data_IF_411308462565
#
_entry.id   IF_411308462565
#
_cell.length_a   1.000
_cell.length_b   1.000
_cell.length_c   1.000
_cell.angle_alpha   90.00
_cell.angle_beta   90.00
_cell.angle_gamma   90.00
#
_symmetry.space_group_name_H-M   'P 1'
#
loop_
_entity.id
_entity.type
_entity.pdbx_description
1 polymer ?
#
# COMPACT_ATOMS: atom_id res chain seq x y z
N UNK A 1 -24.28 -38.52 46.32
CA UNK A 1 -24.32 -37.65 46.86
C UNK A 1 -25.04 -36.53 46.36
N UNK A 2 -26.78 -36.48 46.94
CA UNK A 2 -27.56 -35.66 46.26
C UNK A 2 -27.58 -34.82 46.51
N UNK A 3 -27.90 -33.28 45.66
CA UNK A 3 -27.62 -32.11 45.83
C UNK A 3 -28.89 -31.88 46.35
N UNK A 4 -29.42 -30.75 47.09
CA UNK A 4 -30.46 -30.76 47.69
C UNK A 4 -31.85 -30.38 47.01
N UNK A 5 -32.79 -30.33 46.46
CA UNK A 5 -33.40 -30.34 45.33
C UNK A 5 -34.16 -28.76 45.03
N UNK A 6 -33.76 -28.39 46.99
CA UNK A 6 -34.26 -26.73 46.90
C UNK A 6 -32.66 -26.06 46.51
N UNK A 7 -31.57 -26.50 46.40
CA UNK A 7 -30.42 -25.90 46.23
C UNK A 7 -30.17 -26.33 44.33
N UNK A 8 -30.84 -27.04 43.47
CA UNK A 8 -31.17 -27.32 41.99
C UNK A 8 -31.94 -27.11 41.62
N UNK A 9 -32.99 -26.25 42.19
CA UNK A 9 -34.20 -25.02 41.77
C UNK A 9 -33.52 -23.79 41.71
N UNK A 10 -33.09 -23.31 43.48
CA UNK A 10 -32.62 -22.04 43.05
C UNK A 10 -31.39 -21.87 42.58
N UNK A 11 -30.47 -22.40 41.91
CA UNK A 11 -29.11 -22.25 40.85
C UNK A 11 -29.72 -22.29 39.46
N UNK A 12 -31.15 -23.00 39.44
CA UNK A 12 -31.73 -23.35 37.65
C UNK A 12 -32.20 -21.74 37.40
N UNK A 13 -33.36 -21.30 38.66
CA UNK A 13 -33.76 -19.63 38.53
C UNK A 13 -32.87 -18.78 38.39
N UNK A 14 -31.39 -19.11 39.18
CA UNK A 14 -30.40 -17.88 38.77
C UNK A 14 -29.70 -17.99 37.75
N UNK A 15 -29.70 -19.20 37.08
CA UNK A 15 -28.71 -19.01 36.11
C UNK A 15 -29.49 -18.64 34.73
N UNK A 16 -30.87 -18.83 35.02
CA UNK A 16 -32.02 -18.75 33.48
C UNK A 16 -31.88 -16.73 34.26
N UNK A 17 -32.42 -16.41 35.01
CA UNK A 17 -32.47 -14.89 35.22
C UNK A 17 -31.25 -14.15 34.90
N UNK A 18 -29.81 -14.60 35.16
CA UNK A 18 -28.23 -14.39 34.45
C UNK A 18 -28.43 -14.48 33.15
N UNK A 19 -28.95 -15.43 32.91
CA UNK A 19 -28.82 -15.43 31.14
C UNK A 19 -29.70 -14.52 30.20
N UNK A 20 -30.84 -13.85 31.07
CA UNK A 20 -32.08 -13.29 30.17
C UNK A 20 -31.43 -11.74 30.49
N UNK A 21 -30.46 -11.45 32.15
CA UNK A 21 -30.45 -10.17 32.26
C UNK A 21 -28.96 -9.84 31.19
N UNK A 22 -27.96 -10.79 31.03
CA UNK A 22 -27.04 -10.65 29.85
C UNK A 22 -27.34 -10.71 28.75
N UNK A 23 -28.64 -11.40 28.47
CA UNK A 23 -29.23 -11.22 26.93
C UNK A 23 -29.93 -9.27 26.76
N UNK A 24 -30.22 -9.17 27.78
CA UNK A 24 -30.90 -7.55 28.09
C UNK A 24 -29.76 -6.79 27.96
N UNK A 25 -29.11 -6.77 28.41
CA UNK A 25 -27.97 -5.92 28.91
C UNK A 25 -26.89 -6.08 27.68
N UNK A 26 -26.56 -6.91 27.49
CA UNK A 26 -26.24 -6.75 25.72
C UNK A 26 -26.64 -6.54 24.68
N UNK A 27 -28.13 -6.69 24.59
CA UNK A 27 -28.64 -5.43 23.46
C UNK A 27 -28.96 -4.48 23.70
N UNK A 28 -29.31 -3.89 25.00
CA UNK A 28 -29.13 -2.67 25.53
C UNK A 28 -28.08 -1.93 25.45
N UNK A 29 -27.00 -2.38 25.44
CA UNK A 29 -25.53 -1.60 25.76
C UNK A 29 -25.17 -1.43 24.33
N UNK A 30 -25.24 -2.19 23.17
CA UNK A 30 -25.48 -2.45 21.55
C UNK A 30 -26.31 -1.48 21.03
N UNK A 31 -27.35 -1.14 21.67
CA UNK A 31 -28.20 -0.06 21.05
C UNK A 31 -28.12 1.18 21.68
N UNK A 32 -27.50 1.15 23.11
CA UNK A 32 -27.07 2.65 23.64
C UNK A 32 -26.10 3.32 22.77
N UNK A 33 -25.53 2.28 22.17
CA UNK A 33 -23.68 2.89 21.92
C UNK A 33 -23.68 3.46 20.40
N UNK A 34 -24.62 2.88 19.44
CA UNK A 34 -24.69 2.94 18.17
C UNK A 34 -25.40 3.57 17.00
N UNK A 35 -26.88 3.25 17.09
CA UNK A 35 -27.76 3.14 16.18
C UNK A 35 -28.85 3.90 17.09
N UNK A 36 -29.06 5.31 15.57
CA UNK A 36 -30.06 5.92 15.59
C UNK A 36 -31.22 5.74 14.42
N UNK A 37 -30.32 4.84 12.99
CA UNK A 37 -31.07 5.24 12.39
C UNK A 37 -32.28 3.71 11.91
N UNK A 38 -32.76 3.79 11.13
CA UNK A 38 -33.82 2.98 10.90
C UNK A 38 -33.24 1.30 10.20
N UNK A 39 -32.06 1.66 9.89
CA UNK A 39 -31.26 0.11 9.67
C UNK A 39 -30.87 -0.43 10.96
N UNK A 40 -31.11 -0.01 11.93
CA UNK A 40 -30.84 -0.15 13.56
C UNK A 40 -32.16 -1.01 13.94
N UNK A 41 -33.13 -0.55 13.89
CA UNK A 41 -34.48 -1.19 14.19
C UNK A 41 -34.76 -2.74 13.42
N UNK A 42 -34.30 -2.65 12.35
CA UNK A 42 -34.32 -3.58 11.40
C UNK A 42 -32.94 -4.57 11.84
N UNK A 43 -32.03 -4.03 12.16
CA UNK A 43 -31.54 -5.19 12.66
C UNK A 43 -31.59 -5.46 14.22
N UNK A 44 -32.12 -5.29 15.13
CA UNK A 44 -32.54 -5.37 16.15
C UNK A 44 -34.02 -6.79 15.81
N UNK A 45 -34.97 -6.09 14.77
CA UNK A 45 -35.89 -7.37 14.73
C UNK A 45 -35.10 -8.79 14.19
N UNK A 46 -34.34 -8.62 13.60
CA UNK A 46 -33.60 -9.76 12.50
C UNK A 46 -32.72 -10.71 13.66
N UNK A 47 -32.04 -10.26 14.58
CA UNK A 47 -30.68 -10.67 14.93
C UNK A 47 -31.18 -11.32 16.60
N UNK A 48 -32.29 -11.02 17.07
CA UNK A 48 -33.12 -10.96 18.67
C UNK A 48 -33.42 -12.15 18.19
N UNK A 49 -34.08 -12.89 17.82
CA UNK A 49 -34.26 -14.50 17.52
C UNK A 49 -33.12 -15.10 17.85
N UNK A 50 -32.05 -15.35 16.56
CA UNK A 50 -30.92 -15.71 16.70
C UNK A 50 -30.59 -15.95 18.17
N UNK A 51 -30.17 -14.53 18.23
CA UNK A 51 -29.34 -14.44 20.09
C UNK A 51 -29.85 -15.13 20.86
N UNK A 52 -31.02 -15.07 21.35
CA UNK A 52 -32.48 -15.72 21.81
C UNK A 52 -32.22 -17.07 22.31
N UNK A 53 -32.49 -17.81 21.24
CA UNK A 53 -31.88 -19.33 20.65
C UNK A 53 -30.55 -19.74 21.28
N UNK A 54 -29.84 -19.14 21.19
CA UNK A 54 -28.14 -18.87 21.95
C UNK A 54 -27.86 -18.35 23.20
N UNK A 55 -28.64 -17.74 24.30
CA UNK A 55 -28.72 -17.78 25.37
C UNK A 55 -29.01 -18.32 25.94
N UNK A 56 -30.26 -18.96 25.48
CA UNK A 56 -30.81 -20.32 26.70
C UNK A 56 -30.41 -21.45 25.97
N UNK A 57 -29.68 -21.79 24.97
CA UNK A 57 -28.77 -23.25 24.92
C UNK A 57 -27.95 -22.83 25.69
N UNK A 58 -26.88 -22.06 25.62
CA UNK A 58 -25.60 -21.85 26.90
C UNK A 58 -26.51 -21.90 28.07
N UNK A 59 -27.37 -21.29 28.47
CA UNK A 59 -28.38 -21.59 29.38
C UNK A 59 -28.43 -22.66 30.07
N UNK A 60 -29.19 -23.12 29.43
CA UNK A 60 -29.17 -25.12 29.54
C UNK A 60 -28.13 -25.57 30.01
N UNK A 61 -26.97 -25.41 28.39
CA UNK A 61 -25.48 -26.18 29.39
C UNK A 61 -25.07 -25.83 30.70
N UNK A 62 -25.13 -24.66 31.31
CA UNK A 62 -25.06 -24.29 32.05
C UNK A 62 -25.83 -24.66 33.49
N UNK A 63 -26.83 -24.93 33.32
CA UNK A 63 -27.95 -25.74 34.22
C UNK A 63 -27.65 -27.24 34.41
N UNK A 64 -27.03 -28.04 33.74
CA UNK A 64 -27.47 -29.37 33.42
C UNK A 64 -26.48 -29.89 34.56
N UNK A 65 -24.79 -29.51 34.65
CA UNK A 65 -24.48 -29.95 35.68
C UNK A 65 -25.08 -29.64 37.31
N UNK A 66 -26.26 -29.37 37.81
CA UNK A 66 -26.76 -29.20 38.98
C UNK A 66 -28.28 -29.37 38.91
N UNK A 67 -28.44 -30.55 38.18
CA UNK A 67 -30.12 -31.33 37.41
C UNK A 67 -29.78 -32.45 38.35
N UNK A 68 -30.64 -33.25 39.33
CA UNK A 68 -30.65 -34.56 39.26
C UNK A 68 -30.84 -35.94 38.24
N UNK A 69 -30.64 -35.12 36.82
CA UNK A 69 -30.47 -35.95 36.21
C UNK A 69 -29.38 -37.30 35.73
N UNK A 70 -29.98 -38.76 35.78
CA UNK A 70 -28.99 -39.76 35.17
C UNK A 70 -27.91 -39.12 34.92
N UNK A 71 -26.25 -39.45 34.86
CA UNK A 71 -25.05 -39.17 34.22
C UNK A 71 -25.13 -39.34 33.26
N UNK A 72 -26.04 -40.49 33.06
CA UNK A 72 -26.13 -40.51 31.10
C UNK A 72 -27.76 -39.79 30.30
N UNK A 73 -27.93 -39.24 31.06
CA UNK A 73 -29.19 -38.42 30.48
C UNK A 73 -28.52 -36.97 30.81
N UNK A 74 -27.46 -36.94 31.40
CA UNK A 74 -26.79 -35.18 31.81
C UNK A 74 -26.02 -35.54 30.33
N UNK A 75 -25.00 -36.26 30.50
CA UNK A 75 -24.25 -36.61 28.86
C UNK A 75 -24.86 -35.71 27.63
N UNK A 76 -26.22 -36.91 27.74
CA UNK A 76 -27.30 -36.48 26.01
C UNK A 76 -27.02 -35.41 26.19
N UNK A 77 -27.89 -34.56 27.20
CA UNK A 77 -28.40 -33.25 27.06
C UNK A 77 -27.57 -32.28 27.16
N UNK A 78 -26.52 -32.24 27.28
CA UNK A 78 -25.10 -31.86 27.38
C UNK A 78 -24.73 -31.90 25.95
N UNK A 79 -24.85 -32.92 25.27
CA UNK A 79 -23.85 -33.14 23.55
C UNK A 79 -25.52 -32.70 22.80
N UNK A 80 -26.26 -32.72 22.85
CA UNK A 80 -27.81 -31.93 22.47
C UNK A 80 -27.22 -30.91 22.67
N UNK A 81 -27.61 -29.87 23.76
CA UNK A 81 -26.97 -28.67 24.09
C UNK A 81 -26.17 -27.98 23.61
N UNK A 82 -24.90 -28.43 22.84
CA UNK A 82 -24.09 -28.08 22.81
C UNK A 82 -23.69 -28.26 20.74
N UNK A 83 -24.72 -29.09 20.37
CA UNK A 83 -25.02 -28.81 18.80
C UNK A 83 -26.35 -28.12 19.09
N UNK A 84 -27.33 -28.08 19.79
CA UNK A 84 -28.49 -26.75 19.60
C UNK A 84 -27.21 -25.23 19.76
N UNK A 85 -26.61 -25.34 20.73
CA UNK A 85 -25.50 -24.15 20.84
C UNK A 85 -24.73 -23.59 19.54
N UNK A 86 -24.58 -24.80 18.75
CA UNK A 86 -23.13 -23.95 17.30
C UNK A 86 -24.38 -23.80 16.67
N UNK A 87 -25.78 -24.45 16.41
CA UNK A 87 -26.71 -24.14 15.08
C UNK A 87 -27.07 -22.92 15.80
N UNK A 88 -27.38 -22.37 16.35
CA UNK A 88 -28.16 -20.81 17.01
C UNK A 88 -26.99 -19.86 16.78
N UNK A 89 -25.56 -20.28 17.29
CA UNK A 89 -24.48 -18.94 16.61
C UNK A 89 -24.47 -19.17 14.97
N UNK A 90 -24.26 -20.33 14.39
CA UNK A 90 -24.05 -20.37 13.26
C UNK A 90 -25.43 -19.37 12.64
N UNK A 91 -26.62 -19.45 12.72
CA UNK A 91 -27.73 -19.10 12.56
C UNK A 91 -27.35 -17.53 12.78
N UNK A 92 -27.35 -17.05 14.16
CA UNK A 92 -26.90 -15.88 14.29
C UNK A 92 -25.72 -14.94 13.76
N UNK A 93 -24.74 -16.10 13.20
CA UNK A 93 -23.47 -15.06 12.31
C UNK A 93 -24.18 -15.09 10.49
N UNK A 94 -24.89 -15.93 10.35
CA UNK A 94 -25.41 -15.70 9.59
C UNK A 94 -26.58 -14.78 9.00
N UNK A 95 -27.49 -14.78 10.30
CA UNK A 95 -28.58 -13.68 10.35
C UNK A 95 -27.50 -11.76 10.13
N UNK A 96 -26.40 -11.87 11.19
CA UNK A 96 -25.37 -11.00 11.10
C UNK A 96 -25.09 -10.25 9.63
N UNK A 97 -24.43 -11.72 8.93
CA UNK A 97 -23.50 -11.34 7.86
C UNK A 97 -24.79 -10.92 6.71
N UNK A 98 -26.36 -11.17 6.79
CA UNK A 98 -27.38 -10.45 5.15
C UNK A 98 -27.40 -9.48 6.21
N UNK A 99 -27.95 -9.09 7.54
CA UNK A 99 -28.63 -7.67 7.71
C UNK A 99 -27.12 -6.78 7.66
N UNK A 100 -25.79 -6.97 8.01
CA UNK A 100 -24.97 -6.39 7.57
C UNK A 100 -24.36 -5.74 5.81
N UNK A 101 -24.73 -6.98 5.22
CA UNK A 101 -25.09 -6.65 3.69
C UNK A 101 -26.19 -5.92 3.30
N UNK A 102 -27.27 -5.99 3.75
CA UNK A 102 -28.37 -5.33 3.51
C UNK A 102 -28.45 -4.15 3.45
N UNK A 103 -27.51 -3.63 4.98
CA UNK A 103 -27.56 -2.56 5.30
C UNK A 103 -26.39 -1.56 4.47
N UNK A 104 -24.79 -2.17 3.94
CA UNK A 104 -24.28 -1.45 3.32
C UNK A 104 -25.13 -1.23 2.28
N UNK A 105 -25.75 -2.31 1.39
CA UNK A 105 -26.20 -1.82 0.14
C UNK A 105 -27.58 -0.87 -0.09
N UNK A 106 -28.37 -0.76 0.80
CA UNK A 106 -29.55 -0.16 1.62
C UNK A 106 -29.00 1.42 1.63
N UNK A 107 -27.59 1.85 1.40
CA UNK A 107 -27.00 3.31 1.65
C UNK A 107 -26.64 3.59 0.31
N UNK A 108 -26.42 2.49 -0.57
CA UNK A 108 -26.47 3.12 -2.00
C UNK A 108 -27.42 3.41 -2.45
N UNK A 109 -27.26 4.34 -3.33
CA UNK A 109 -28.58 5.11 -4.36
C UNK A 109 -28.75 4.44 -5.70
N UNK A 110 -29.47 3.38 -5.55
CA UNK A 110 -29.85 2.54 -7.28
C UNK A 110 -30.37 2.77 -8.14
N UNK A 111 -31.11 4.54 -7.70
CA UNK A 111 -31.79 4.53 -8.77
C UNK A 111 -31.40 5.72 -9.90
N UNK A 112 -30.21 5.77 -9.37
CA UNK A 112 -29.44 6.91 -10.82
C UNK A 112 -28.53 5.52 -11.80
N UNK A 113 -29.29 6.03 -13.03
CA UNK A 113 -29.09 4.65 -14.02
C UNK A 113 -27.70 4.80 -14.62
N UNK A 114 -26.72 5.75 -14.16
CA UNK A 114 -25.57 5.47 -14.42
C UNK A 114 -24.33 4.63 -13.38
N UNK A 115 -25.01 4.69 -11.88
CA UNK A 115 -23.96 3.94 -11.42
C UNK A 115 -23.20 3.01 -11.57
N UNK A 116 -22.37 2.70 -12.21
CA UNK A 116 -21.18 1.43 -12.68
C UNK A 116 -20.23 1.06 -11.36
N UNK A 117 -19.98 2.53 -10.64
CA UNK A 117 -20.06 2.06 -9.22
C UNK A 117 -20.97 1.11 -8.12
N UNK A 118 -21.62 1.77 -8.08
CA UNK A 118 -23.08 1.16 -7.30
C UNK A 118 -22.88 -0.54 -7.92
N UNK A 119 -22.99 -0.81 -8.73
CA UNK A 119 -23.57 -2.07 -9.57
C UNK A 119 -22.00 -2.42 -9.06
N UNK A 120 -20.94 -2.48 -9.28
CA UNK A 120 -19.63 -2.99 -8.81
C UNK A 120 -19.60 -3.25 -7.60
N UNK A 121 -19.89 -2.45 -6.58
CA UNK A 121 -20.08 -2.70 -4.85
C UNK A 121 -21.48 -3.91 -4.94
N UNK A 122 -22.45 -3.61 -5.33
CA UNK A 122 -23.45 -4.71 -5.37
C UNK A 122 -22.80 -6.43 -5.48
N UNK A 123 -22.31 -6.51 -6.88
CA UNK A 123 -21.83 -7.71 -7.35
C UNK A 123 -20.69 -8.36 -6.04
N UNK A 124 -19.86 -7.05 -5.68
CA UNK A 124 -18.39 -7.53 -5.04
C UNK A 124 -19.32 -8.05 -3.34
N UNK A 125 -20.28 -6.98 -2.92
CA UNK A 125 -20.77 -7.39 -1.46
C UNK A 125 -21.47 -8.86 -1.49
N UNK A 126 -22.10 -9.05 -2.52
CA UNK A 126 -22.91 -10.04 -2.87
C UNK A 126 -21.88 -11.42 -2.88
N UNK A 127 -20.58 -11.42 -3.53
CA UNK A 127 -19.66 -12.55 -3.56
C UNK A 127 -19.05 -12.74 -2.11
N UNK A 128 -19.00 -11.43 -1.23
CA UNK A 128 -18.16 -11.73 0.23
C UNK A 128 -19.34 -12.18 0.82
N UNK A 129 -20.47 -11.77 1.03
CA UNK A 129 -21.41 -12.61 1.49
C UNK A 129 -21.96 -13.64 1.62
N UNK A 130 -21.46 -14.20 0.45
CA UNK A 130 -21.58 -15.83 -0.42
C UNK A 130 -20.40 -16.54 0.08
N UNK A 131 -19.59 -15.85 -0.07
CA UNK A 131 -18.06 -16.85 0.61
C UNK A 131 -18.50 -16.83 2.29
N UNK A 132 -18.51 -15.69 3.27
CA UNK A 132 -18.61 -15.68 3.98
C UNK A 132 -19.68 -16.70 5.14
N UNK A 133 -21.02 -16.58 4.59
CA UNK A 133 -22.08 -17.49 4.82
C UNK A 133 -21.20 -19.24 4.41
N UNK A 134 -20.66 -19.74 3.33
CA UNK A 134 -20.51 -20.91 3.22
C UNK A 134 -18.92 -21.04 4.01
N UNK A 135 -18.03 -20.08 4.43
CA UNK A 135 -17.45 -20.39 5.11
C UNK A 135 -18.13 -21.07 6.75
N UNK A 136 -18.74 -19.84 7.09
CA UNK A 136 -19.84 -20.10 8.33
C UNK A 136 -20.63 -21.31 8.74
N UNK A 137 -20.99 -21.70 7.49
CA UNK A 137 -21.96 -22.91 7.02
C UNK A 137 -20.79 -24.49 7.71
N UNK A 138 -19.73 -24.00 6.42
CA UNK A 138 -18.54 -25.51 6.83
C UNK A 138 -17.92 -25.62 8.15
N UNK A 139 -17.48 -24.22 8.65
CA UNK A 139 -17.15 -24.16 10.07
C UNK A 139 -18.49 -24.45 11.62
N UNK A 140 -19.76 -24.76 10.84
CA UNK A 140 -20.75 -25.00 12.00
C UNK A 140 -20.61 -26.51 11.43
N UNK A 141 -20.77 -27.32 10.47
CA UNK A 141 -20.74 -28.49 10.61
C UNK A 141 -19.59 -28.78 11.02
N UNK A 142 -18.24 -28.64 10.75
CA UNK A 142 -17.10 -29.22 11.69
C UNK A 142 -17.70 -29.39 12.61
N UNK A 143 -17.36 -28.14 13.41
CA UNK A 143 -18.03 -28.04 14.71
C UNK A 143 -18.74 -29.12 15.38
N UNK A 144 -20.22 -29.44 14.66
CA UNK A 144 -21.05 -30.17 15.07
C UNK A 144 -20.69 -31.45 14.62
N UNK A 145 -19.77 -31.86 13.82
CA UNK A 145 -19.28 -33.20 13.33
C UNK A 145 -17.95 -33.73 14.54
N UNK A 146 -17.18 -32.82 14.81
CA UNK A 146 -16.04 -33.27 16.05
C UNK A 146 -17.08 -33.05 17.37
N UNK A 147 -18.30 -32.79 17.60
CA UNK A 147 -18.92 -33.26 18.52
C UNK A 147 -18.90 -34.75 18.95
N UNK A 148 -18.72 -35.44 18.06
CA UNK A 148 -19.41 -37.12 17.76
C UNK A 148 -18.02 -37.70 18.03
N UNK A 149 -18.01 -38.97 18.90
CA UNK A 149 -16.34 -39.44 19.46
C UNK A 149 -15.61 -40.11 17.87
N UNK A 150 -16.62 -40.51 16.87
CA UNK A 150 -16.12 -41.23 15.71
C UNK A 150 -15.38 -40.61 14.70
N UNK A 151 -16.47 -39.50 15.01
CA UNK A 151 -15.56 -37.83 13.97
C UNK A 151 -14.46 -37.83 14.22
N UNK A 152 -14.44 -37.85 15.92
CA UNK A 152 -12.70 -36.84 16.71
C UNK A 152 -11.52 -37.61 16.18
N UNK A 153 -11.53 -38.80 16.01
CA UNK A 153 -10.71 -39.13 15.42
C UNK A 153 -9.95 -38.61 13.99
N UNK A 154 -11.16 -39.28 12.97
CA UNK A 154 -11.23 -38.57 11.55
C UNK A 154 -11.03 -36.84 11.42
N UNK A 155 -11.41 -36.33 12.36
CA UNK A 155 -11.37 -34.39 12.92
C UNK A 155 -10.12 -34.17 13.12
N UNK A 156 -9.13 -34.90 13.86
CA UNK A 156 -7.73 -34.63 14.06
C UNK A 156 -6.82 -34.59 12.59
N UNK A 157 -6.98 -35.41 12.10
CA UNK A 157 -6.20 -35.87 10.62
C UNK A 157 -6.88 -34.93 9.69
N UNK A 158 -8.14 -34.68 9.44
CA UNK A 158 -8.70 -33.05 8.48
C UNK A 158 -8.65 -32.11 9.04
N UNK A 159 -8.20 -32.23 10.33
CA UNK A 159 -7.94 -30.66 10.68
C UNK A 159 -6.51 -30.34 10.81
N UNK A 160 -5.50 -31.35 10.78
CA UNK A 160 -4.27 -31.29 10.42
C UNK A 160 -4.13 -31.02 8.48
N UNK A 161 -4.67 -31.34 7.79
CA UNK A 161 -4.99 -31.53 6.73
C UNK A 161 -5.24 -29.86 6.13
N UNK A 162 -6.51 -29.40 7.42
CA UNK A 162 -7.01 -28.17 6.78
C UNK A 162 -5.68 -27.39 7.39
N UNK A 163 -4.68 -27.49 7.94
CA UNK A 163 -4.14 -26.67 8.82
C UNK A 163 -3.00 -26.07 7.77
N UNK A 164 -2.52 -27.60 6.83
CA UNK A 164 -1.69 -27.47 5.53
C UNK A 164 -2.34 -26.77 4.57
N UNK A 165 -3.60 -26.85 4.64
CA UNK A 165 -4.26 -26.77 3.37
C UNK A 165 -4.42 -24.45 3.23
N UNK A 166 -4.27 -24.38 4.77
CA UNK A 166 -4.34 -23.19 4.98
C UNK A 166 -3.19 -22.42 5.46
N UNK A 167 -2.06 -22.81 5.73
CA UNK A 167 -1.03 -22.44 5.14
C UNK A 167 -0.48 -21.98 3.89
N UNK A 168 -0.65 -22.95 2.94
CA UNK A 168 -0.81 -22.65 1.12
C UNK A 168 -1.37 -21.48 1.12
N UNK A 169 -2.70 -21.29 1.67
CA UNK A 169 -3.52 -20.39 1.15
C UNK A 169 -3.02 -18.90 1.75
N UNK A 170 -2.39 -19.31 3.01
CA UNK A 170 -2.11 -18.04 3.82
C UNK A 170 -0.57 -17.51 2.96
N UNK A 171 0.41 -18.68 2.30
CA UNK A 171 1.65 -17.94 1.41
C UNK A 171 0.99 -17.46 0.31
N UNK A 172 -0.03 -18.03 -0.27
CA UNK A 172 -0.75 -17.18 -1.53
C UNK A 172 -1.38 -16.25 -1.08
N UNK A 173 -1.78 -15.95 -0.15
CA UNK A 173 -2.26 -14.48 0.18
C UNK A 173 -1.04 -13.44 0.52
N UNK A 174 0.14 -14.05 0.48
CA UNK A 174 1.06 -12.96 1.20
C UNK A 174 1.41 -11.99 0.44
N UNK A 175 1.05 -11.74 -0.66
CA UNK A 175 1.18 -10.69 -1.75
C UNK A 175 0.46 -9.58 -1.23
N UNK A 176 -0.98 -9.91 -1.34
CA UNK A 176 -2.04 -8.61 -1.50
C UNK A 176 -2.47 -8.77 0.03
N UNK A 177 -1.89 -9.01 1.16
CA UNK A 177 -1.75 -9.20 2.61
C UNK A 177 -0.50 -8.14 2.64
N UNK A 178 0.48 -8.49 2.06
CA UNK A 178 1.75 -7.71 2.35
C UNK A 178 1.25 -5.98 1.73
N UNK A 179 0.44 -6.16 0.37
CA UNK A 179 0.15 -4.79 0.26
C UNK A 179 -0.63 -3.97 0.54
N UNK A 180 -1.77 -4.66 1.59
CA UNK A 180 -2.68 -4.07 2.62
C UNK A 180 -2.03 -3.29 3.64
N UNK A 181 -1.13 -4.25 4.11
CA UNK A 181 -0.05 -3.70 5.29
C UNK A 181 0.69 -2.52 5.06
N UNK A 182 1.11 -2.73 3.87
CA UNK A 182 1.76 -1.57 3.33
C UNK A 182 1.29 -0.34 3.36
N UNK A 183 -0.05 -0.41 2.45
CA UNK A 183 -1.11 0.76 2.19
C UNK A 183 -1.15 1.59 3.51
N UNK A 184 -2.19 0.73 4.40
CA UNK A 184 -2.28 0.91 5.57
C UNK A 184 -0.67 1.97 6.52
N UNK A 185 0.25 1.05 6.23
CA UNK A 185 1.99 2.25 6.51
C UNK A 185 1.73 3.32 5.98
N UNK A 186 1.33 3.64 4.92
CA UNK A 186 1.90 4.83 4.44
C UNK A 186 0.49 5.79 4.65
N UNK A 187 -0.75 5.22 4.31
CA UNK A 187 -1.91 6.55 5.15
C UNK A 187 -1.64 6.46 6.53
N UNK A 188 -0.77 6.23 7.48
CA UNK A 188 -0.96 6.71 8.82
C UNK A 188 1.27 7.13 8.73
N UNK A 189 1.74 6.75 8.35
CA UNK A 189 3.26 7.58 8.43
C UNK A 189 4.08 8.42 6.81
N UNK A 190 2.95 8.54 6.25
CA UNK A 190 2.71 9.11 5.30
C UNK A 190 4.27 9.67 4.83
N UNK A 191 5.13 8.68 4.11
CA UNK A 191 5.93 8.69 2.99
C UNK A 191 6.06 9.33 2.04
N UNK A 192 4.72 9.21 1.55
CA UNK A 192 4.36 9.83 0.24
C UNK A 192 3.16 10.72 0.14
N UNK A 193 2.41 11.52 -0.07
CA UNK A 193 1.33 12.51 0.05
C UNK A 193 0.70 12.35 -1.52
N UNK A 194 -0.49 12.84 -1.52
CA UNK A 194 -1.47 12.81 -3.03
C UNK A 194 -0.68 14.21 -3.36
N UNK A 195 -0.21 14.28 -4.70
CA UNK A 195 0.22 15.41 -5.82
C UNK A 195 2.22 15.67 -4.98
N UNK A 196 2.44 14.52 -4.45
CA UNK A 196 4.15 14.80 -4.01
C UNK A 196 4.69 14.67 -5.70
N UNK A 197 5.84 15.02 -6.21
CA UNK A 197 6.66 14.97 -6.99
C UNK A 197 7.78 13.72 -6.99
N UNK A 198 7.76 12.64 -7.12
CA UNK A 198 8.79 11.51 -6.92
C UNK A 198 9.41 10.86 -7.78
N UNK A 199 10.65 10.23 -7.76
CA UNK A 199 11.29 9.99 -8.57
C UNK A 199 11.50 8.41 -8.32
N UNK A 200 10.81 7.44 -9.23
CA UNK A 200 10.45 6.05 -8.91
C UNK A 200 10.80 4.90 -10.22
N UNK A 201 11.49 4.06 -10.56
CA UNK A 201 12.19 2.99 -11.26
C UNK A 201 12.57 4.13 -12.35
N UNK A 202 13.85 5.57 -12.09
CA UNK A 202 13.96 6.14 -12.51
C UNK A 202 13.50 7.65 -13.62
N UNK A 203 11.99 6.77 -13.32
CA UNK A 203 11.07 7.80 -13.84
C UNK A 203 10.42 9.25 -12.65
N UNK A 204 10.57 9.92 -13.65
CA UNK A 204 9.65 11.00 -12.57
C UNK A 204 8.19 10.87 -13.02
N UNK A 205 7.68 11.97 -11.94
CA UNK A 205 6.08 12.15 -11.89
C UNK A 205 5.54 12.04 -9.97
N UNK A 206 4.11 12.88 -10.98
CA UNK A 206 3.57 13.39 -9.14
C UNK A 206 2.65 11.79 -9.23
N UNK A 207 2.54 11.75 -7.64
CA UNK A 207 1.51 10.55 -7.11
C UNK A 207 0.10 11.35 -7.27
N UNK A 208 -0.79 10.84 -8.32
CA UNK A 208 -1.55 10.70 -8.65
C UNK A 208 -2.80 10.22 -7.95
N UNK A 209 -2.53 9.03 -7.18
CA UNK A 209 -3.72 8.09 -6.83
C UNK A 209 -2.91 7.33 -5.44
N UNK A 210 -3.60 7.45 -4.28
CA UNK A 210 -2.96 6.06 -3.30
C UNK A 210 -4.11 5.54 -2.64
N UNK A 211 -4.14 3.78 -3.20
CA UNK A 211 -4.78 2.89 -2.71
C UNK A 211 -4.52 2.21 -1.73
N UNK A 212 -5.21 1.78 -0.56
CA UNK A 212 -4.58 0.15 0.05
C UNK A 212 -3.36 -0.83 -0.69
N UNK A 213 -3.65 -0.74 -1.93
CA UNK A 213 -2.70 -1.75 -2.75
C UNK A 213 -2.13 -1.49 -3.46
N UNK A 214 -2.18 -0.21 -4.26
CA UNK A 214 -1.67 0.15 -5.22
C UNK A 214 -1.54 1.77 -5.15
N UNK A 215 -0.10 2.60 -5.61
CA UNK A 215 -0.05 3.86 -6.07
C UNK A 215 0.05 4.34 -7.13
N UNK A 216 -0.57 5.05 -7.73
CA UNK A 216 -0.41 5.11 -9.38
C UNK A 216 0.45 7.02 -9.67
N UNK A 217 1.24 6.94 -10.32
CA UNK A 217 2.27 7.41 -10.34
C UNK A 217 2.40 8.43 -11.68
N UNK A 218 1.76 9.32 -12.17
CA UNK A 218 1.76 10.38 -13.34
C UNK A 218 2.87 10.87 -13.66
N UNK A 219 3.55 10.37 -15.03
CA UNK A 219 4.70 10.45 -15.42
C UNK A 219 4.47 11.94 -16.38
N UNK A 220 5.45 12.67 -16.56
CA UNK A 220 5.56 13.81 -17.33
C UNK A 220 5.12 13.76 -18.34
N UNK A 221 4.95 12.67 -19.31
CA UNK A 221 4.69 12.21 -20.65
C UNK A 221 3.21 11.46 -20.68
N UNK A 222 2.07 11.59 -19.29
CA UNK A 222 0.74 11.23 -18.66
C UNK A 222 0.98 9.99 -19.05
N UNK A 223 2.08 9.46 -18.99
CA UNK A 223 1.81 8.12 -18.67
C UNK A 223 1.75 7.42 -17.07
N UNK A 224 0.23 6.57 -17.00
CA UNK A 224 0.64 6.36 -15.58
C UNK A 224 1.37 5.06 -14.99
N UNK A 225 2.41 5.20 -14.26
CA UNK A 225 3.04 3.93 -13.79
C UNK A 225 2.52 3.57 -11.97
N UNK A 226 1.47 2.68 -12.72
CA UNK A 226 1.33 1.40 -11.41
C UNK A 226 1.75 0.81 -10.68
N UNK A 227 2.36 1.48 -8.92
CA UNK A 227 3.17 0.41 -8.53
C UNK A 227 1.90 -0.23 -7.16
N UNK A 228 2.86 -2.02 -6.74
CA UNK A 228 2.42 -2.27 -5.59
C UNK A 228 2.54 -1.31 -4.20
N UNK A 229 2.11 -0.92 -3.46
CA UNK A 229 2.08 -0.36 -2.27
C UNK A 229 3.10 -0.67 -1.47
N UNK A 230 3.64 -1.99 -1.12
CA UNK A 230 4.74 -2.79 -0.95
C UNK A 230 6.19 -2.28 -1.48
N UNK A 231 6.14 -1.24 -2.64
CA UNK A 231 7.21 -0.68 -3.15
C UNK A 231 8.04 0.32 -2.31
N UNK A 232 7.21 1.14 -1.84
CA UNK A 232 7.22 2.64 -1.22
C UNK A 232 7.29 2.27 0.11
N UNK A 233 7.34 1.12 0.66
CA UNK A 233 7.99 0.34 2.32
C UNK A 233 9.40 -0.51 1.61
N UNK A 234 9.51 -1.32 0.91
CA UNK A 234 10.64 -1.42 1.10
C UNK A 234 11.54 -1.14 -0.24
N UNK A 235 11.19 -0.69 -1.18
CA UNK A 235 12.62 -0.02 -2.07
C UNK A 235 12.37 1.40 -1.81
N UNK A 236 13.82 2.33 -1.73
CA UNK A 236 14.05 3.26 -2.00
C UNK A 236 13.45 3.85 -2.96
N UNK A 237 13.58 5.26 -2.65
CA UNK A 237 12.58 5.92 -3.81
C UNK A 237 12.99 7.46 -3.48
N UNK A 238 13.11 8.36 -4.28
CA UNK A 238 13.11 10.09 -4.29
C UNK A 238 11.91 11.00 -3.70
N UNK A 239 11.85 11.43 -2.68
CA UNK A 239 10.78 12.62 -2.71
C UNK A 239 11.00 13.78 -2.73
N UNK A 240 10.81 14.62 -3.71
CA UNK A 240 11.31 15.89 -3.94
C UNK A 240 10.63 16.69 -3.32
N UNK A 241 9.55 16.50 -2.92
CA UNK A 241 8.64 17.89 -2.39
C UNK A 241 8.16 17.17 -0.69
N UNK A 242 8.62 16.39 -0.04
CA UNK A 242 8.88 15.91 1.25
C UNK A 242 8.67 17.10 2.10
N UNK A 243 9.89 17.89 2.71
CA UNK A 243 9.43 18.77 3.39
C UNK A 243 9.53 20.50 2.33
N UNK A 244 10.07 20.81 1.23
CA UNK A 244 9.38 21.70 1.00
C UNK A 244 9.33 21.27 -0.64
N UNK A 245 8.47 22.42 -1.23
CA UNK A 245 8.02 22.36 -3.22
C UNK A 245 9.33 23.01 -3.57
N UNK A 246 10.49 23.62 -2.82
CA UNK A 246 11.54 24.08 -3.24
C UNK A 246 12.51 22.83 -3.80
N UNK A 247 12.82 22.62 -5.38
CA UNK A 247 13.78 21.69 -5.56
C UNK A 247 15.38 21.96 -6.18
N UNK A 248 15.89 21.44 -5.79
CA UNK A 248 17.26 21.91 -6.25
C UNK A 248 18.14 21.34 -7.43
N UNK A 249 18.29 22.05 -8.28
CA UNK A 249 18.14 21.60 -10.04
C UNK A 249 19.81 21.45 -10.10
N UNK A 250 20.54 20.33 -10.82
CA UNK A 250 21.48 20.37 -11.29
C UNK A 250 21.60 20.43 -12.77
N UNK A 251 22.78 21.69 -12.96
CA UNK A 251 23.25 21.58 -14.77
C UNK A 251 24.91 21.26 -14.79
N UNK A 252 25.08 19.94 -15.36
CA UNK A 252 26.67 19.99 -15.10
C UNK A 252 27.30 20.40 -16.95
N UNK A 253 28.27 20.65 -16.86
CA UNK A 253 28.95 21.39 -17.96
C UNK A 253 30.33 20.20 -17.80
N UNK A 254 30.52 19.64 -19.07
CA UNK A 254 32.48 19.45 -18.98
C UNK A 254 33.07 20.22 -19.95
N UNK A 255 34.17 21.16 -19.53
CA UNK A 255 34.85 21.93 -20.14
C UNK A 255 36.09 21.50 -20.32
N UNK A 256 37.11 22.33 -21.16
CA UNK A 256 38.52 22.57 -21.34
C UNK A 256 38.74 23.00 -19.78
N UNK A 257 40.22 22.85 -18.84
CA UNK A 257 40.64 23.39 -17.82
C UNK A 257 41.04 24.41 -18.18
N UNK A 258 40.81 25.08 -19.64
CA UNK A 258 41.08 26.81 -19.50
C UNK A 258 39.93 27.46 -19.59
N UNK A 259 38.84 26.92 -19.18
CA UNK A 259 37.74 27.25 -18.81
C UNK A 259 37.62 28.49 -17.69
N UNK A 260 36.79 29.46 -17.75
CA UNK A 260 37.00 30.67 -17.23
C UNK A 260 36.15 30.67 -16.09
N UNK A 261 35.78 30.25 -15.12
CA UNK A 261 35.14 29.14 -13.78
C UNK A 261 34.37 30.43 -13.34
N UNK A 262 35.33 31.64 -13.09
CA UNK A 262 34.94 32.94 -11.80
C UNK A 262 34.14 33.67 -12.77
N UNK A 263 33.92 34.14 -14.54
CA UNK A 263 33.42 34.59 -14.95
C UNK A 263 32.32 34.20 -15.66
N UNK A 264 32.41 32.71 -15.30
CA UNK A 264 30.63 32.12 -15.73
C UNK A 264 30.55 31.53 -14.56
N UNK A 265 30.33 31.55 -13.18
CA UNK A 265 29.94 32.80 -12.05
C UNK A 265 29.27 33.21 -12.21
N UNK A 266 29.75 34.27 -12.04
CA UNK A 266 29.11 36.24 -12.25
C UNK A 266 27.90 35.87 -13.31
N UNK A 267 28.62 35.50 -14.94
CA UNK A 267 27.51 35.26 -15.78
C UNK A 267 25.81 33.99 -15.40
N UNK A 268 26.57 33.16 -14.58
CA UNK A 268 25.25 32.39 -14.50
C UNK A 268 24.25 33.39 -13.16
N UNK A 269 24.82 34.13 -12.84
CA UNK A 269 24.27 35.26 -11.23
C UNK A 269 23.29 35.78 -12.50
N UNK A 270 23.96 36.65 -13.20
CA UNK A 270 23.31 37.35 -14.51
C UNK A 270 21.96 37.20 -15.15
N UNK A 271 22.55 35.81 -15.71
CA UNK A 271 21.24 34.58 -16.04
C UNK A 271 20.19 34.73 -15.34
N UNK A 272 20.53 34.11 -14.09
CA UNK A 272 19.52 34.27 -12.85
C UNK A 272 18.51 35.09 -12.19
N UNK A 273 19.39 36.18 -12.32
CA UNK A 273 18.65 37.43 -11.91
C UNK A 273 17.47 38.20 -12.98
N UNK A 274 17.91 37.51 -14.28
CA UNK A 274 17.30 38.19 -15.14
C UNK A 274 15.54 37.24 -15.02
N UNK A 275 16.16 35.73 -14.94
CA UNK A 275 14.78 34.66 -15.32
C UNK A 275 13.84 34.53 -14.03
N UNK A 276 12.65 35.05 -14.48
CA UNK A 276 11.69 34.77 -13.72
C UNK A 276 11.32 33.94 -12.78
N UNK A 277 11.83 32.86 -13.31
CA UNK A 277 11.87 30.71 -12.90
C UNK A 277 12.88 31.06 -11.68
N UNK A 278 13.68 32.14 -11.43
CA UNK A 278 14.52 31.05 -9.97
C UNK A 278 13.88 32.33 -9.00
N UNK A 279 14.00 31.41 -7.99
CA UNK A 279 13.43 31.32 -6.62
C UNK A 279 14.26 33.05 -5.60
N UNK A 280 15.07 32.64 -6.00
CA UNK A 280 16.36 34.02 -5.01
C UNK A 280 16.79 33.32 -4.58
N UNK A 281 17.09 31.69 -3.98
CA UNK A 281 16.96 31.15 -2.76
C UNK A 281 18.79 31.06 -3.07
N UNK A 282 18.76 29.56 -3.49
CA UNK A 282 19.92 28.89 -3.57
C UNK A 282 20.81 29.02 -5.37
N UNK A 283 22.12 29.80 -5.31
CA UNK A 283 22.83 29.23 -6.41
C UNK A 283 24.16 29.14 -6.27
N UNK A 284 24.83 27.87 -6.79
CA UNK A 284 26.08 27.65 -6.37
C UNK A 284 26.89 27.14 -8.07
N UNK A 285 28.34 27.56 -8.41
CA UNK A 285 28.42 26.70 -9.42
C UNK A 285 29.94 26.29 -9.31
N UNK A 286 29.82 25.01 -9.41
CA UNK A 286 32.02 24.62 -8.83
C UNK A 286 32.32 23.87 -9.62
N UNK A 287 33.55 23.39 -10.12
CA UNK A 287 34.42 22.60 -10.20
C UNK A 287 34.37 21.34 -9.78
N UNK A 288 33.50 20.42 -10.16
CA UNK A 288 33.62 19.06 -8.68
C UNK A 288 33.99 17.80 -9.12
N UNK A 289 34.84 17.79 -10.82
CA UNK A 289 35.65 16.70 -10.93
C UNK A 289 36.51 17.52 -11.89
N UNK A 290 37.71 16.33 -12.24
CA UNK A 290 38.38 16.68 -13.24
C UNK A 290 39.21 14.81 -14.01
N UNK A 291 39.03 15.52 -15.34
CA UNK A 291 39.25 14.22 -16.18
C UNK A 291 40.93 14.26 -16.57
N UNK A 292 41.44 13.81 -17.87
CA UNK A 292 42.82 14.15 -18.54
C UNK A 292 42.68 15.28 -19.40
N UNK A 293 41.53 15.44 -19.70
CA UNK A 293 40.81 16.26 -21.01
C UNK A 293 39.88 17.63 -20.61
N UNK A 294 39.41 17.12 -19.70
CA UNK A 294 38.04 18.21 -19.36
C UNK A 294 38.06 18.48 -17.74
N UNK A 295 37.27 19.53 -17.59
CA UNK A 295 36.75 19.64 -16.22
C UNK A 295 35.27 19.31 -16.12
N UNK A 296 34.43 18.50 -14.70
CA UNK A 296 33.55 18.68 -15.11
C UNK A 296 32.82 20.51 -13.69
N UNK A 297 32.25 20.73 -14.35
CA UNK A 297 31.49 22.28 -13.19
C UNK A 297 29.70 21.87 -13.48
N UNK A 298 29.69 21.97 -12.01
CA UNK A 298 28.16 22.15 -12.06
C UNK A 298 27.64 23.22 -11.11
N UNK A 299 26.75 24.06 -11.70
CA UNK A 299 25.56 24.95 -11.72
C UNK A 299 24.51 24.53 -10.76
N UNK A 300 24.22 24.17 -9.78
CA UNK A 300 22.85 24.16 -8.78
C UNK A 300 22.29 25.45 -8.39
N UNK A 301 21.10 25.55 -8.74
CA UNK A 301 19.89 26.17 -8.54
C UNK A 301 18.63 26.02 -8.39
N UNK A 302 18.21 27.09 -7.18
CA UNK A 302 16.63 26.05 -6.76
C UNK A 302 15.47 26.93 -7.25
N UNK A 303 14.62 26.33 -7.57
CA UNK A 303 12.91 26.63 -8.04
C UNK A 303 12.07 26.61 -7.39
N UNK A 304 10.42 27.16 -7.23
CA UNK A 304 9.58 27.23 -6.47
C UNK A 304 8.78 25.50 -6.75
N UNK A 305 9.08 24.80 -7.65
CA UNK A 305 8.84 23.34 -7.73
C UNK A 305 9.52 22.83 -8.99
N UNK A 306 9.10 21.09 -8.98
CA UNK A 306 10.05 20.34 -10.27
C UNK A 306 10.18 21.13 -11.71
N UNK A 307 8.72 21.36 -12.00
CA UNK A 307 8.94 21.62 -13.18
C UNK A 307 9.48 22.79 -13.56
N UNK A 308 9.33 24.15 -12.55
CA UNK A 308 9.86 24.99 -12.87
C UNK A 308 11.65 24.93 -12.83
N UNK A 309 11.69 24.35 -11.83
CA UNK A 309 13.66 23.89 -12.05
C UNK A 309 14.13 23.16 -12.93
N UNK A 310 13.31 21.94 -13.28
CA UNK A 310 13.60 21.71 -14.50
C UNK A 310 13.63 22.80 -16.18
N UNK A 311 12.79 23.44 -16.61
CA UNK A 311 12.94 24.82 -17.49
C UNK A 311 13.97 25.54 -17.16
N UNK A 312 14.34 26.01 -15.54
CA UNK A 312 15.41 27.20 -15.22
C UNK A 312 16.78 26.30 -15.32
N UNK A 313 16.79 24.95 -15.38
CA UNK A 313 17.83 24.43 -15.80
C UNK A 313 18.50 24.38 -17.20
N UNK A 314 17.43 24.44 -18.20
CA UNK A 314 17.19 24.53 -19.51
C UNK A 314 17.76 26.10 -20.35
N UNK A 315 17.15 26.81 -19.47
CA UNK A 315 17.75 27.99 -19.74
C UNK A 315 18.95 28.44 -19.60
N UNK A 316 19.42 27.76 -18.21
CA UNK A 316 21.12 28.17 -17.53
C UNK A 316 21.85 27.40 -18.43
N UNK A 317 21.36 26.32 -18.77
CA UNK A 317 22.58 25.59 -19.93
C UNK A 317 22.15 25.77 -21.43
N UNK A 318 21.34 25.97 -21.99
CA UNK A 318 21.04 26.76 -23.20
C UNK A 318 22.14 28.33 -22.94
N UNK A 319 21.73 29.28 -22.31
CA UNK A 319 22.43 30.44 -22.16
C UNK A 319 24.01 30.64 -21.48
N UNK A 320 24.76 29.36 -20.37
CA UNK A 320 25.79 29.17 -20.48
C UNK A 320 26.33 28.95 -21.47
N UNK A 321 25.77 27.71 -22.30
CA UNK A 321 26.63 27.36 -23.45
C UNK A 321 26.94 28.60 -24.87
N UNK A 322 25.96 29.15 -25.09
CA UNK A 322 25.88 30.58 -25.83
C UNK A 322 26.62 30.96 -25.25
N UNK A 323 26.89 31.54 -24.55
CA UNK A 323 28.06 32.65 -23.66
C UNK A 323 29.87 32.02 -23.36
N UNK A 324 29.72 31.05 -23.00
CA UNK A 324 30.55 30.56 -23.75
C UNK A 324 31.39 30.08 -25.14
N UNK A 325 30.31 29.77 -25.73
CA UNK A 325 30.47 29.86 -27.30
C UNK A 325 31.01 31.25 -27.91
N UNK A 326 30.08 31.94 -27.62
CA UNK A 326 30.34 33.53 -28.02
C UNK A 326 31.91 34.02 -27.07
N UNK A 327 31.84 33.88 -26.05
CA UNK A 327 33.02 35.11 -25.54
C UNK A 327 34.55 34.34 -24.80
N UNK A 328 33.82 32.57 -25.08
CA UNK A 328 34.94 31.98 -24.68
C UNK A 328 35.07 30.61 -25.50
N UNK A 329 35.70 30.72 -26.55
CA UNK A 329 35.29 29.07 -27.43
C UNK A 329 36.55 28.27 -26.60
N UNK A 330 37.49 29.03 -26.48
CA UNK A 330 38.73 27.99 -26.14
C UNK A 330 38.48 27.01 -24.50
N UNK A 331 36.96 26.99 -24.10
CA UNK A 331 36.77 26.64 -22.39
C UNK A 331 36.01 25.71 -23.35
N UNK A 332 35.60 25.61 -24.54
CA UNK A 332 34.99 24.05 -25.04
C UNK A 332 35.97 23.09 -25.14
N UNK A 333 35.50 21.57 -24.95
CA UNK A 333 36.35 20.21 -24.84
C UNK A 333 36.84 20.18 -26.68
N UNK A 334 38.45 20.27 -26.48
CA UNK A 334 38.97 19.83 -27.70
C UNK A 334 39.43 19.16 -27.76
N UNK A 335 39.80 17.90 -28.70
CA UNK A 335 40.75 16.79 -28.76
C UNK A 335 42.06 17.00 -29.63
N UNK A 336 42.71 17.12 -28.86
CA UNK A 336 44.09 17.87 -29.51
C UNK A 336 44.88 16.04 -30.21
N UNK A 337 44.96 16.57 -31.21
CA UNK A 337 45.86 15.28 -32.11
C UNK A 337 47.04 15.74 -32.52
N UNK A 338 48.26 15.38 -31.27
CA UNK A 338 49.56 16.00 -31.84
C UNK A 338 49.95 14.97 -33.17
N UNK A 339 49.78 15.83 -34.36
CA UNK A 339 50.05 15.02 -35.95
C UNK A 339 51.46 15.20 -36.07
N UNK A 340 52.44 14.59 -35.21
CA UNK A 340 53.98 14.25 -35.42
C UNK A 340 53.80 14.42 -37.11
N UNK A 341 55.01 15.43 -37.54
CA UNK A 341 54.77 15.73 -38.79
C UNK A 341 55.65 14.40 -39.86
N UNK A 342 55.27 14.17 -40.57
CA UNK A 342 55.62 13.35 -41.59
C UNK A 342 56.72 13.97 -42.84
N UNK A 343 56.85 15.40 -42.81
CA UNK A 343 57.98 16.12 -43.22
C UNK A 343 59.33 15.63 -43.31
N UNK A 344 59.78 14.39 -42.70
CA UNK A 344 61.81 14.22 -43.33
C UNK A 344 62.05 12.68 -44.17
N UNK A 345 60.97 12.53 -44.83
CA UNK A 345 61.40 11.48 -45.81
C UNK A 345 61.37 12.28 -47.59
N UNK A 346 60.99 13.15 -47.56
CA UNK A 346 60.68 13.67 -49.08
C UNK A 346 61.98 14.05 -49.79
N UNK A 347 63.14 14.81 -49.10
CA UNK A 347 64.43 15.43 -49.87
C UNK A 347 65.53 14.39 -49.04
N UNK A 348 65.72 13.39 -49.54
CA UNK A 348 67.73 13.45 -49.76
C UNK A 348 67.10 11.87 -50.13
N UNK A 349 67.47 11.72 -51.50
CA UNK A 349 67.79 10.57 -52.74
C UNK A 349 67.73 11.18 -53.91
N UNK A 350 68.19 12.17 -54.28
CA UNK A 350 68.63 12.02 -56.22
C UNK A 350 70.66 12.47 -55.55
N UNK A 351 70.87 11.64 -55.42
CA UNK A 351 72.17 11.48 -55.93
C UNK A 351 72.43 11.13 -57.01
N UNK A 352 72.96 11.70 -57.94
CA UNK A 352 73.64 12.08 -59.46
C UNK A 352 74.22 10.94 -59.78
N UNK A 353 74.32 9.77 -60.40
CA UNK A 353 75.53 8.75 -60.69
C UNK A 353 75.77 8.82 -61.86
N UNK A 354 76.28 9.96 -62.53
CA UNK A 354 76.58 10.81 -64.11
C UNK A 354 78.06 10.63 -63.67
N UNK A 355 79.16 10.50 -63.24
CA UNK A 355 80.38 10.69 -64.08
C UNK A 355 81.27 9.24 -63.65
N UNK A 356 81.68 8.29 -64.21
CA UNK A 356 83.01 7.72 -64.58
C UNK A 356 82.75 6.75 -65.79
N UNK A 357 83.43 7.59 -67.11
CA UNK A 357 84.07 7.49 -68.06
C UNK A 357 85.39 7.79 -67.91
N UNK A 358 86.43 6.77 -67.74
CA UNK A 358 87.57 6.84 -68.60
C UNK A 358 88.88 5.80 -67.59
#
# INVERSE_FOLDING_TARGET
>A
MTIDPVLSAVTLVAVAAGAIVVHIVFWRAVFRFGWRSDTARTLQHELRWPARWLTATVAVLATLPVTDLSPEATARAVHLAIIASIVAAAWLALRAIRVGTESALGRLDLATRDNLLARRRLTQMTLLRRLSSVGVALFAGAAILLTFPAARSIGASLLASAGLAGLIAGLAARSTLGNMIAGLQIAFAEPIRLDDVVVVEGEWGNVEEITLTYVVVRLWDKRRLILPTTYFVETPFQNWTRSHAQVLGSVTFHLDHRAPVEAMRQELLRCLETNPRWDGDVWVLQVIDTTDTTMTVRALVTAEDAPTVWDLRCDVREHLIAWLVEHHPEALPTRRVDVAGDQLRGQERVIDISSAST
#
